data_IF_015191097286
#
_entry.id   IF_015191097286
#
_cell.length_a   1.000
_cell.length_b   1.000
_cell.length_c   1.000
_cell.angle_alpha   90.00
_cell.angle_beta   90.00
_cell.angle_gamma   90.00
#
_symmetry.space_group_name_H-M   'P 1'
#
loop_
_entity.id
_entity.type
_entity.pdbx_description
1 polymer ?
#
# COMPACT_ATOMS: atom_id res chain seq x y z
N UNK A 1 -5.02 4.04 2.81
CA UNK A 1 -5.34 2.97 1.18
C UNK A 1 -6.41 3.30 0.72
N UNK A 2 -7.33 3.55 -0.14
CA UNK A 2 -8.92 4.16 -0.61
C UNK A 2 -8.99 2.59 -1.04
N UNK A 3 -10.06 1.85 -0.85
CA UNK A 3 -10.94 1.14 -1.25
C UNK A 3 -12.16 1.77 -1.86
N UNK A 4 -12.82 0.88 -2.24
CA UNK A 4 -14.05 0.93 -3.03
C UNK A 4 -14.80 0.14 -2.20
N UNK A 5 -16.28 0.44 -1.99
CA UNK A 5 -17.23 -0.35 -1.07
C UNK A 5 -17.96 -1.07 -2.44
N UNK A 6 -17.87 -2.65 -2.12
CA UNK A 6 -18.55 -3.23 -3.22
C UNK A 6 -19.47 -3.82 -2.96
N UNK A 7 -19.80 -3.86 -1.62
CA UNK A 7 -20.87 -4.12 -1.16
C UNK A 7 -21.27 -4.37 0.40
N UNK A 8 -22.88 -3.60 0.47
CA UNK A 8 -22.58 -3.27 1.87
C UNK A 8 -23.98 -4.02 2.45
N UNK A 9 -24.76 -3.83 3.72
CA UNK A 9 -25.52 -4.53 4.51
C UNK A 9 -25.43 -4.45 5.93
N UNK A 10 -27.03 -3.95 6.50
CA UNK A 10 -27.36 -3.70 7.49
C UNK A 10 -27.57 -5.10 8.34
N UNK A 11 -26.83 -5.40 9.46
CA UNK A 11 -27.35 -6.27 9.82
C UNK A 11 -27.75 -6.22 11.30
N UNK A 12 -28.65 -7.45 11.98
CA UNK A 12 -28.96 -7.54 13.27
C UNK A 12 -27.62 -7.13 14.26
N UNK A 13 -27.62 -6.75 15.44
CA UNK A 13 -26.36 -6.47 16.80
C UNK A 13 -26.32 -7.37 17.01
N UNK A 14 -26.45 -8.83 16.95
CA UNK A 14 -26.57 -9.89 17.48
C UNK A 14 -25.21 -10.48 16.62
N UNK A 15 -25.84 -11.56 15.47
CA UNK A 15 -24.88 -11.89 14.69
C UNK A 15 -25.61 -12.10 13.72
N UNK A 16 -24.98 -12.16 12.22
CA UNK A 16 -25.24 -12.77 10.68
C UNK A 16 -24.33 -13.44 10.03
N UNK A 17 -24.76 -14.48 9.31
CA UNK A 17 -23.84 -15.02 8.31
C UNK A 17 -24.22 -14.82 6.96
N UNK A 18 -23.63 -15.24 6.30
CA UNK A 18 -24.29 -14.67 4.90
C UNK A 18 -22.81 -15.11 3.99
N UNK A 19 -22.99 -14.53 2.63
CA UNK A 19 -21.84 -14.29 1.43
C UNK A 19 -22.43 -13.63 0.42
N UNK A 20 -21.57 -12.78 -0.52
CA UNK A 20 -21.14 -12.39 -1.83
C UNK A 20 -20.56 -13.21 -2.83
N UNK A 21 -21.02 -12.86 -3.70
CA UNK A 21 -20.50 -13.01 -4.87
C UNK A 21 -19.69 -11.83 -5.48
N UNK A 22 -18.54 -11.22 -5.56
CA UNK A 22 -17.96 -10.32 -6.09
C UNK A 22 -17.06 -10.82 -7.63
N UNK A 23 -17.51 -9.81 -8.44
CA UNK A 23 -16.43 -10.63 -10.07
C UNK A 23 -15.83 -9.38 -9.63
N UNK A 24 -13.93 -9.77 -10.25
CA UNK A 24 -13.27 -9.00 -10.05
C UNK A 24 -12.77 -9.34 -11.71
N UNK A 25 -12.19 -8.61 -11.85
CA UNK A 25 -11.70 -8.37 -13.17
C UNK A 25 -9.83 -7.95 -13.24
N UNK A 26 -9.53 -6.98 -12.45
CA UNK A 26 -8.51 -6.94 -11.96
C UNK A 26 -7.65 -7.34 -10.92
N UNK A 27 -6.54 -7.52 -10.43
CA UNK A 27 -5.96 -7.79 -9.72
C UNK A 27 -5.95 -6.54 -8.67
N UNK A 28 -6.40 -7.34 -7.23
CA UNK A 28 -7.30 -6.31 -6.47
C UNK A 28 -6.82 -7.04 -4.88
N UNK A 29 -7.47 -6.72 -4.03
CA UNK A 29 -7.36 -6.92 -2.76
C UNK A 29 -9.01 -6.55 -2.47
N UNK A 30 -9.33 -7.49 -1.37
CA UNK A 30 -10.91 -7.55 -1.19
C UNK A 30 -10.61 -8.03 0.71
N UNK A 31 -10.89 -6.82 1.93
CA UNK A 31 -11.48 -7.31 2.94
C UNK A 31 -12.89 -7.26 3.32
N UNK A 32 -13.82 -7.83 4.67
CA UNK A 32 -14.62 -7.59 4.89
C UNK A 32 -14.23 -6.22 6.18
N UNK A 33 -15.10 -5.14 6.55
CA UNK A 33 -15.20 -4.06 7.48
C UNK A 33 -16.41 -4.58 7.97
N UNK A 34 -16.43 -4.48 9.42
CA UNK A 34 -17.72 -4.61 9.82
C UNK A 34 -17.67 -3.33 10.53
N UNK A 35 -18.69 -2.01 10.51
CA UNK A 35 -18.42 -0.85 11.31
C UNK A 35 -19.88 -0.60 12.47
N UNK A 36 -19.85 -0.07 13.57
CA UNK A 36 -20.88 -0.74 14.68
C UNK A 36 -20.81 0.76 14.60
N UNK A 37 -21.77 1.39 15.54
CA UNK A 37 -22.33 2.38 16.34
C UNK A 37 -23.20 2.17 17.55
N UNK A 38 -22.73 2.61 18.62
CA UNK A 38 -23.51 3.17 20.31
C UNK A 38 -24.17 4.69 19.76
N UNK A 39 -25.56 4.72 20.61
CA UNK A 39 -26.10 5.72 20.38
C UNK A 39 -25.02 6.64 21.02
N UNK A 40 -24.13 7.04 21.38
CA UNK A 40 -23.59 8.72 21.93
C UNK A 40 -22.15 8.26 21.09
N UNK A 41 -21.93 7.47 20.28
CA UNK A 41 -20.76 7.44 19.68
C UNK A 41 -20.96 7.31 18.29
N UNK A 42 -19.61 8.49 17.46
CA UNK A 42 -19.42 8.16 16.07
C UNK A 42 -19.27 6.60 15.80
N UNK A 43 -19.49 6.75 14.33
CA UNK A 43 -19.56 5.14 13.79
C UNK A 43 -18.16 4.74 13.51
N UNK A 44 -17.55 3.53 14.48
CA UNK A 44 -16.34 3.04 14.23
C UNK A 44 -16.15 1.96 13.03
N UNK A 45 -15.31 0.87 12.58
CA UNK A 45 -14.48 -0.24 12.45
C UNK A 45 -14.91 -0.55 13.15
N UNK A 46 -15.60 -1.91 13.60
CA UNK A 46 -15.81 -2.55 15.22
C UNK A 46 -15.22 -3.84 14.97
N UNK A 47 -14.92 -4.48 13.45
CA UNK A 47 -14.11 -5.29 13.24
C UNK A 47 -13.82 -5.10 11.69
N UNK A 48 -12.35 -6.06 11.24
CA UNK A 48 -11.98 -6.56 9.73
C UNK A 48 -11.43 -7.88 9.25
N UNK A 49 -11.41 -8.12 8.44
CA UNK A 49 -10.96 -9.21 7.83
C UNK A 49 -9.01 -9.02 7.68
N UNK A 50 -8.74 -9.86 7.47
CA UNK A 50 -7.24 -10.11 6.93
C UNK A 50 -7.69 -9.39 5.76
N UNK A 51 -7.01 -8.59 4.17
CA UNK A 51 -7.02 -8.96 3.38
C UNK A 51 -6.92 -10.50 2.29
N UNK A 52 -7.65 -10.37 1.56
CA UNK A 52 -7.26 -11.29 0.40
C UNK A 52 -6.61 -10.65 -0.42
N UNK A 53 -5.65 -11.07 -1.14
CA UNK A 53 -5.25 -10.61 -2.42
C UNK A 53 -5.91 -11.57 -3.40
N UNK A 54 -5.59 -11.26 -4.79
CA UNK A 54 -6.26 -11.74 -6.14
C UNK A 54 -5.56 -11.63 -6.64
N UNK A 55 -4.88 -12.28 -7.46
CA UNK A 55 -4.23 -12.07 -9.01
C UNK A 55 -4.93 -12.60 -9.62
N UNK A 56 -5.19 -11.35 -11.51
CA UNK A 56 -6.26 -11.68 -12.37
C UNK A 56 -5.00 -11.76 -13.11
N UNK A 57 -5.13 -13.24 -13.90
CA UNK A 57 -3.55 -13.14 -15.34
C UNK A 57 -4.38 -11.44 -16.50
N UNK A 58 -2.84 -11.14 -16.65
CA UNK A 58 -2.57 -10.11 -17.65
C UNK A 58 -3.27 -8.92 -16.34
N UNK A 59 -3.51 -8.85 -15.03
CA UNK A 59 -3.46 -7.48 -14.28
C UNK A 59 -2.69 -7.25 -13.28
N UNK A 60 -1.75 -6.16 -13.45
CA UNK A 60 -0.66 -6.07 -12.31
C UNK A 60 -1.30 -5.28 -11.23
N UNK A 61 -1.28 -6.02 -10.04
CA UNK A 61 -1.51 -5.36 -8.78
C UNK A 61 -0.85 -4.46 -8.42
N UNK A 62 -0.71 -3.26 -8.94
CA UNK A 62 -0.53 -2.00 -8.57
C UNK A 62 -0.93 -1.05 -8.64
N UNK A 63 -1.69 0.04 -7.68
CA UNK A 63 -2.48 1.21 -7.76
C UNK A 63 -1.50 2.10 -7.92
N UNK A 64 -1.37 2.83 -8.58
CA UNK A 64 -0.17 3.70 -8.93
C UNK A 64 0.34 4.97 -7.66
N UNK A 65 -0.83 5.08 -7.18
CA UNK A 65 -0.92 6.19 -5.92
C UNK A 65 -0.73 5.67 -5.33
N UNK A 66 -0.60 4.45 -4.39
CA UNK A 66 -0.36 3.77 -3.53
C UNK A 66 1.41 3.73 -3.54
N UNK A 67 1.71 3.38 -4.63
CA UNK A 67 3.21 3.01 -4.94
C UNK A 67 3.77 4.17 -5.51
N UNK A 68 3.46 5.24 -5.49
CA UNK A 68 4.15 6.40 -5.48
C UNK A 68 4.14 7.14 -4.00
N UNK A 69 3.12 7.08 -2.99
CA UNK A 69 3.32 7.13 -1.67
C UNK A 69 4.15 6.36 -0.88
N UNK A 70 4.07 5.34 -1.53
CA UNK A 70 5.48 3.55 -1.02
C UNK A 70 6.67 4.00 -1.10
N UNK A 71 6.90 4.85 -2.28
CA UNK A 71 8.61 5.12 -2.79
C UNK A 71 8.76 6.64 -2.21
N UNK A 72 7.75 7.62 -1.70
CA UNK A 72 8.32 8.75 -0.99
C UNK A 72 8.39 8.31 0.66
N UNK A 73 7.74 6.58 1.06
CA UNK A 73 8.19 6.58 2.43
C UNK A 73 9.42 5.98 2.69
N UNK A 74 9.72 5.14 1.09
CA UNK A 74 11.29 4.88 1.01
C UNK A 74 12.43 5.46 1.16
N UNK A 75 12.19 6.94 0.38
CA UNK A 75 12.69 8.11 0.19
C UNK A 75 12.79 8.38 1.07
N UNK A 76 12.18 9.02 2.26
CA UNK A 76 11.94 9.17 3.73
C UNK A 76 12.84 8.27 4.71
N UNK A 77 12.60 7.43 4.63
CA UNK A 77 13.52 6.48 5.19
C UNK A 77 14.84 6.40 4.75
N UNK A 78 15.17 6.32 3.78
CA UNK A 78 16.57 6.55 3.11
C UNK A 78 17.36 8.09 3.77
N UNK A 79 16.91 9.24 3.68
CA UNK A 79 16.65 10.40 4.06
C UNK A 79 16.99 10.28 5.71
N UNK A 80 16.09 9.50 6.27
CA UNK A 80 16.42 9.73 8.21
C UNK A 80 17.53 8.37 8.36
N UNK A 81 18.00 7.38 7.69
CA UNK A 81 18.89 6.77 8.09
C UNK A 81 20.26 7.11 7.80
N UNK A 82 20.70 8.38 6.76
CA UNK A 82 21.46 9.03 5.98
C UNK A 82 21.81 10.12 6.99
N UNK A 83 20.64 10.62 7.29
CA UNK A 83 21.50 12.39 8.30
C UNK A 83 20.81 12.13 9.88
N UNK A 84 19.84 10.80 9.93
CA UNK A 84 18.93 11.20 12.22
C UNK A 84 19.10 9.93 12.25
N UNK A 85 19.14 8.84 11.69
CA UNK A 85 19.68 7.92 12.51
C UNK A 85 20.91 7.73 12.93
N UNK A 86 20.44 6.72 14.24
CA UNK A 86 22.04 6.69 15.28
C UNK A 86 22.49 5.49 14.59
N UNK A 87 23.79 5.67 13.78
CA UNK A 87 24.64 4.68 13.28
C UNK A 87 25.60 3.69 14.61
N UNK A 88 24.87 3.13 15.50
CA UNK A 88 25.70 2.14 16.64
C UNK A 88 26.30 0.87 15.81
N UNK A 89 25.42 0.49 14.66
CA UNK A 89 26.04 -0.76 13.76
C UNK A 89 26.24 -0.30 12.38
N UNK A 90 27.12 -0.84 12.07
CA UNK A 90 27.47 -0.23 10.81
C UNK A 90 27.20 -1.42 9.41
N UNK A 91 26.93 -2.06 10.47
CA UNK A 91 26.86 -3.95 9.25
C UNK A 91 25.79 -3.45 9.18
N UNK A 92 24.38 -3.31 10.51
CA UNK A 92 23.39 -3.16 10.38
C UNK A 92 22.93 -2.51 9.41
N UNK A 93 22.91 -0.73 9.25
CA UNK A 93 23.13 0.67 8.65
C UNK A 93 22.92 -0.10 7.06
N UNK A 94 24.23 -0.86 6.42
CA UNK A 94 24.64 -1.26 5.84
C UNK A 94 23.35 -1.80 4.63
N UNK A 95 23.01 -2.93 5.60
CA UNK A 95 21.98 -3.79 5.25
C UNK A 95 20.52 -3.00 4.82
N UNK A 96 20.33 -2.22 5.99
CA UNK A 96 19.00 -1.29 5.69
C UNK A 96 19.12 -0.91 4.37
N UNK A 97 19.78 0.09 4.00
CA UNK A 97 19.95 0.80 3.16
C UNK A 97 20.21 0.28 1.59
N UNK A 98 20.57 -0.93 1.90
CA UNK A 98 21.02 -1.67 0.53
C UNK A 98 19.59 -2.21 0.15
N UNK A 99 18.72 -2.67 1.28
CA UNK A 99 17.26 -3.26 1.49
C UNK A 99 16.17 -2.27 0.69
N UNK A 100 16.75 -1.09 1.42
CA UNK A 100 15.40 0.18 0.49
C UNK A 100 15.87 0.60 -0.62
N UNK A 101 17.43 0.77 -0.68
CA UNK A 101 17.48 0.82 -2.38
C UNK A 101 16.82 0.15 -3.39
N UNK A 102 17.08 -1.14 -2.89
CA UNK A 102 16.65 -2.17 -3.91
C UNK A 102 15.38 -2.05 -4.02
N UNK A 103 14.31 -1.88 -2.86
CA UNK A 103 13.03 -1.53 -3.11
C UNK A 103 12.47 -0.89 -3.97
N UNK A 104 13.34 0.68 -3.34
CA UNK A 104 13.11 1.83 -4.52
C UNK A 104 13.31 1.64 -5.64
N UNK A 105 14.19 1.17 -6.41
CA UNK A 105 14.62 0.68 -7.61
C UNK A 105 13.48 -0.11 -8.34
N UNK A 106 13.05 -1.14 -7.57
CA UNK A 106 12.36 -2.20 -8.20
C UNK A 106 10.78 -1.35 -8.25
N UNK A 107 10.28 -0.68 -6.94
CA UNK A 107 9.33 -0.70 -7.05
C UNK A 107 9.06 1.11 -7.90
N UNK A 108 9.96 1.58 -8.30
CA UNK A 108 10.16 2.95 -9.44
C UNK A 108 10.15 2.27 -10.93
N UNK A 109 11.26 1.41 -11.19
CA UNK A 109 11.14 0.56 -12.87
C UNK A 109 9.77 0.21 -13.02
N UNK A 110 8.89 0.00 -11.81
CA UNK A 110 7.55 -1.03 -12.08
C UNK A 110 6.63 -0.06 -12.56
N UNK A 111 6.76 0.87 -11.65
CA UNK A 111 5.93 2.96 -11.58
C UNK A 111 6.01 2.87 -13.49
N UNK A 112 7.63 3.04 -13.91
CA UNK A 112 7.82 3.57 -15.12
C UNK A 112 7.14 2.51 -16.32
N UNK A 113 7.63 1.28 -16.36
CA UNK A 113 6.94 -0.09 -16.82
C UNK A 113 5.37 -0.11 -17.13
N UNK A 114 4.89 0.20 -16.38
CA UNK A 114 3.11 0.64 -16.06
C UNK A 114 2.61 1.79 -16.74
N UNK A 115 3.59 3.06 -16.79
CA UNK A 115 3.40 3.97 -17.91
C UNK A 115 2.91 5.25 -16.57
N UNK A 116 3.31 5.15 -15.11
CA UNK A 116 3.03 6.57 -14.22
C UNK A 116 4.54 6.95 -14.23
N UNK A 117 4.07 8.18 -14.57
CA UNK A 117 5.35 9.06 -14.17
C UNK A 117 5.20 9.84 -13.28
N UNK A 118 6.16 10.24 -12.24
CA UNK A 118 6.03 10.72 -11.29
C UNK A 118 7.43 12.15 -11.24
N UNK A 119 6.88 12.76 -10.06
CA UNK A 119 8.31 13.61 -9.76
C UNK A 119 9.29 12.93 -9.44
N UNK A 120 10.63 13.58 -9.99
CA UNK A 120 11.66 13.01 -9.45
C UNK A 120 12.37 14.14 -8.61
N UNK A 121 12.58 14.20 -7.42
CA UNK A 121 13.47 14.95 -6.95
C UNK A 121 15.43 15.17 -6.93
N UNK A 122 15.62 16.53 -7.29
CA UNK A 122 17.21 16.15 -7.68
C UNK A 122 18.26 15.06 -7.36
N UNK A 123 18.12 14.74 -6.28
CA UNK A 123 18.60 13.64 -5.74
C UNK A 123 18.18 12.07 -6.59
N UNK A 124 17.19 11.98 -7.11
CA UNK A 124 16.88 10.97 -7.90
C UNK A 124 16.87 11.71 -9.31
N UNK A 125 16.98 12.23 -9.49
CA UNK A 125 17.65 12.72 -10.99
C UNK A 125 18.46 11.32 -11.98
N UNK A 126 18.23 10.84 -12.51
CA UNK A 126 19.51 9.64 -12.97
C UNK A 126 19.05 10.13 -14.50
N UNK A 127 20.08 9.96 -15.38
CA UNK A 127 20.76 10.15 -16.69
C UNK A 127 19.66 8.70 -17.57
N UNK A 128 19.33 8.17 -17.18
CA UNK A 128 18.19 7.39 -17.45
C UNK A 128 16.64 8.07 -18.34
N UNK A 129 16.63 9.04 -17.51
CA UNK A 129 15.24 9.98 -17.89
C UNK A 129 15.74 11.30 -18.69
N UNK A 130 16.86 11.18 -19.87
CA UNK A 130 17.22 11.81 -20.69
C UNK A 130 17.17 10.82 -22.58
#
# INVERSE_FOLDING_TARGET
MNGEIRESLTVPSREKSGHWSVKVDKSSWLALLVRGHYADKPEIIAAHSSPVMIDVEGSPMLAAADGITILEQIEGALAYLDTVGTRADDVAYKRMRLVLTSAHRTLHNRLHQLGYYHGHTPTTDYPEHH
#
